data_IF_256105822946
#
_entry.id   IF_256105822946
#
_cell.length_a   1.000
_cell.length_b   1.000
_cell.length_c   1.000
_cell.angle_alpha   90.00
_cell.angle_beta   90.00
_cell.angle_gamma   90.00
#
_symmetry.space_group_name_H-M   'P 1'
#
loop_
_entity.id
_entity.type
_entity.pdbx_description
1 polymer ?
#
# COMPACT_ATOMS: atom_id res chain seq x y z
N UNK A 1 -36.33 30.89 -28.51
CA UNK A 1 -35.56 29.89 -27.53
C UNK A 1 -34.01 31.04 -27.36
N UNK A 2 -34.56 31.58 -26.31
CA UNK A 2 -33.56 32.12 -25.89
C UNK A 2 -32.23 31.13 -24.72
N UNK A 3 -30.56 31.06 -25.25
CA UNK A 3 -29.87 30.39 -24.44
C UNK A 3 -29.61 31.40 -23.43
N UNK A 4 -28.78 30.80 -22.55
CA UNK A 4 -28.69 31.63 -21.10
C UNK A 4 -29.77 31.43 -19.97
N UNK A 5 -30.12 31.98 -19.28
CA UNK A 5 -30.83 32.62 -18.25
C UNK A 5 -32.33 31.76 -18.13
N UNK A 6 -33.23 32.05 -19.47
CA UNK A 6 -34.57 31.70 -19.30
C UNK A 6 -34.17 30.07 -19.20
N UNK A 7 -32.97 29.56 -20.11
CA UNK A 7 -32.94 28.03 -19.92
C UNK A 7 -32.32 27.26 -18.67
N UNK A 8 -31.78 28.33 -18.33
CA UNK A 8 -31.20 27.55 -16.62
C UNK A 8 -32.35 27.07 -15.81
N UNK A 9 -33.17 27.57 -15.74
CA UNK A 9 -34.66 27.67 -14.92
C UNK A 9 -34.96 26.59 -15.00
N UNK A 10 -34.81 26.06 -16.31
CA UNK A 10 -35.86 24.37 -16.64
C UNK A 10 -34.88 23.56 -16.33
N UNK A 11 -33.55 23.15 -15.40
CA UNK A 11 -32.93 22.19 -15.15
C UNK A 11 -33.32 21.59 -13.75
N UNK A 12 -34.07 21.15 -13.40
CA UNK A 12 -34.44 20.57 -12.32
C UNK A 12 -34.32 18.78 -12.54
N UNK A 13 -34.55 18.06 -13.50
CA UNK A 13 -34.17 16.58 -13.77
C UNK A 13 -32.79 16.44 -13.78
N UNK A 14 -32.22 15.55 -12.81
CA UNK A 14 -30.63 15.14 -12.56
C UNK A 14 -30.97 14.10 -13.75
N UNK A 15 -29.58 13.99 -14.57
CA UNK A 15 -29.05 12.60 -15.33
C UNK A 15 -27.62 11.79 -14.58
N UNK A 16 -27.11 12.51 -13.79
CA UNK A 16 -26.19 11.61 -12.45
C UNK A 16 -26.71 11.96 -11.31
N UNK A 17 -26.27 10.42 -10.59
CA UNK A 17 -26.84 10.10 -8.79
C UNK A 17 -25.23 9.50 -8.48
N UNK A 18 -24.88 8.93 -7.41
CA UNK A 18 -24.39 8.51 -6.62
C UNK A 18 -23.76 6.91 -7.35
N UNK A 19 -22.91 7.01 -7.44
CA UNK A 19 -22.71 4.94 -7.98
C UNK A 19 -22.11 4.82 -6.64
N UNK A 20 -22.61 3.46 -6.19
CA UNK A 20 -22.61 2.52 -5.12
C UNK A 20 -21.10 1.78 -5.23
N UNK A 21 -20.62 1.83 -6.36
CA UNK A 21 -19.17 1.35 -6.52
C UNK A 21 -17.81 2.09 -6.30
N UNK A 22 -17.97 3.30 -7.11
CA UNK A 22 -16.78 4.24 -6.51
C UNK A 22 -17.45 5.59 -5.91
N UNK A 23 -18.70 5.86 -4.88
CA UNK A 23 -19.01 7.19 -4.69
C UNK A 23 -18.78 7.84 -5.26
N UNK A 24 -18.58 8.30 -6.62
CA UNK A 24 -18.95 9.41 -7.20
C UNK A 24 -20.15 9.95 -7.96
N UNK A 25 -20.58 11.06 -8.07
CA UNK A 25 -22.14 11.48 -9.03
C UNK A 25 -21.54 11.26 -10.12
N UNK A 26 -21.79 10.37 -11.19
CA UNK A 26 -21.35 9.33 -11.82
C UNK A 26 -22.20 8.64 -12.72
N UNK A 27 -23.07 8.23 -11.99
CA UNK A 27 -23.67 6.51 -11.96
C UNK A 27 -25.27 7.46 -13.06
N UNK A 28 -25.48 7.10 -14.61
CA UNK A 28 -26.37 7.64 -15.18
C UNK A 28 -27.93 6.98 -15.11
N UNK A 29 -28.39 7.71 -14.67
CA UNK A 29 -30.14 6.77 -14.68
C UNK A 29 -30.57 6.04 -15.61
N UNK A 30 -30.69 6.86 -16.66
CA UNK A 30 -31.56 6.50 -17.95
C UNK A 30 -30.71 4.84 -18.58
N UNK A 31 -29.44 5.61 -18.41
CA UNK A 31 -28.30 4.27 -19.20
C UNK A 31 -28.00 3.25 -17.86
N UNK A 32 -27.82 3.46 -16.71
CA UNK A 32 -28.10 2.68 -16.06
C UNK A 32 -26.55 2.16 -15.90
N UNK A 33 -25.44 3.45 -16.04
CA UNK A 33 -24.49 2.82 -16.38
C UNK A 33 -23.28 4.32 -15.47
N UNK A 34 -22.01 3.84 -15.11
CA UNK A 34 -21.47 4.69 -14.34
C UNK A 34 -20.33 5.51 -15.32
N UNK A 35 -20.42 6.95 -15.93
CA UNK A 35 -19.16 7.43 -16.52
C UNK A 35 -17.59 7.49 -16.05
N UNK A 36 -17.60 7.20 -14.71
CA UNK A 36 -16.44 7.53 -14.03
C UNK A 36 -15.96 5.74 -13.79
N UNK A 37 -16.79 4.71 -13.09
CA UNK A 37 -15.88 3.42 -12.89
C UNK A 37 -16.63 2.45 -13.97
N UNK A 38 -17.54 2.65 -14.64
CA UNK A 38 -18.09 1.36 -15.55
C UNK A 38 -19.27 0.46 -15.20
N UNK A 39 -19.10 0.45 -13.96
CA UNK A 39 -20.75 -0.02 -13.33
C UNK A 39 -22.25 0.19 -13.86
N UNK A 40 -22.34 -1.01 -14.43
CA UNK A 40 -22.35 -2.20 -13.55
C UNK A 40 -21.63 -3.48 -14.21
N UNK A 41 -20.89 -2.65 -14.98
CA UNK A 41 -19.62 -4.11 -15.44
C UNK A 41 -18.90 -4.61 -14.50
N UNK A 42 -18.31 -6.11 -14.68
CA UNK A 42 -17.24 -6.39 -13.76
C UNK A 42 -16.01 -5.83 -13.45
N UNK A 43 -15.46 -5.31 -14.71
CA UNK A 43 -14.49 -4.63 -14.87
C UNK A 43 -14.50 -3.24 -14.56
N UNK A 44 -12.84 -2.56 -13.81
CA UNK A 44 -13.19 -0.73 -13.62
C UNK A 44 -12.85 -0.39 -14.51
N UNK A 45 -13.61 0.80 -15.54
CA UNK A 45 -13.21 1.64 -16.22
C UNK A 45 -11.86 1.72 -16.02
N UNK A 46 -10.87 2.09 -17.01
CA UNK A 46 -9.58 2.95 -17.19
C UNK A 46 -9.04 2.88 -18.95
N UNK A 47 -8.83 4.23 -19.05
CA UNK A 47 -8.23 4.12 -20.47
C UNK A 47 -6.96 4.93 -20.25
N UNK A 48 -5.61 4.35 -21.01
CA UNK A 48 -4.55 5.28 -21.04
C UNK A 48 -3.98 6.65 -21.62
N UNK A 49 -5.10 7.40 -22.05
CA UNK A 49 -4.95 8.46 -22.56
C UNK A 49 -5.07 9.27 -21.17
N UNK A 50 -5.40 9.15 -19.95
CA UNK A 50 -6.15 9.53 -18.49
C UNK A 50 -4.76 9.62 -17.76
N UNK A 51 -3.57 9.95 -17.71
CA UNK A 51 -2.67 9.57 -16.75
C UNK A 51 -3.44 10.02 -15.15
N UNK A 52 -3.91 11.44 -15.11
CA UNK A 52 -4.10 11.48 -13.71
C UNK A 52 -5.76 10.90 -13.30
N UNK A 53 -6.25 10.67 -14.30
CA UNK A 53 -7.63 9.33 -13.57
C UNK A 53 -6.97 8.29 -12.85
N UNK A 54 -6.05 7.56 -13.57
CA UNK A 54 -5.40 6.30 -13.10
C UNK A 54 -5.09 6.72 -11.40
N UNK A 55 -4.22 7.79 -11.90
CA UNK A 55 -3.40 8.18 -10.51
C UNK A 55 -4.24 8.33 -9.19
N UNK A 56 -5.74 8.82 -9.32
CA UNK A 56 -6.59 9.08 -8.13
C UNK A 56 -7.13 7.79 -7.80
N UNK A 57 -7.22 7.08 -8.37
CA UNK A 57 -8.09 5.47 -8.00
C UNK A 57 -6.95 4.38 -8.37
N UNK A 58 -5.81 4.27 -8.59
CA UNK A 58 -5.03 3.38 -8.27
C UNK A 58 -4.83 2.64 -6.80
N UNK A 59 -4.64 1.63 -6.57
CA UNK A 59 -3.76 0.76 -5.70
C UNK A 59 -3.34 1.73 -4.87
N UNK A 60 -2.92 1.79 -3.54
CA UNK A 60 -2.15 2.59 -2.55
C UNK A 60 -3.12 4.23 -2.17
N UNK A 61 -4.28 4.69 -3.06
CA UNK A 61 -4.88 6.07 -2.83
C UNK A 61 -6.12 5.20 -1.27
N UNK A 62 -6.56 4.21 -1.02
CA UNK A 62 -7.52 4.26 -0.07
C UNK A 62 -6.90 3.34 1.08
N UNK A 63 -7.84 3.13 2.32
CA UNK A 63 -7.20 2.43 3.41
C UNK A 63 -6.26 1.42 3.57
N UNK A 64 -6.11 0.54 2.46
CA UNK A 64 -4.98 -0.36 2.48
C UNK A 64 -5.29 -1.61 3.67
N UNK A 65 -6.53 -1.79 3.92
CA UNK A 65 -6.60 -2.92 5.39
C UNK A 65 -5.94 -3.62 5.56
N UNK A 66 -5.93 -4.98 4.52
CA UNK A 66 -5.10 -6.21 4.00
C UNK A 66 -3.62 -5.66 3.71
N UNK A 67 -3.46 -5.07 2.33
CA UNK A 67 -2.28 -4.68 1.85
C UNK A 67 -1.29 -4.22 2.72
N UNK A 68 -1.75 -2.90 3.66
CA UNK A 68 -0.82 -2.43 4.66
C UNK A 68 -0.34 -3.58 5.39
N UNK A 69 -1.02 -4.61 6.29
CA UNK A 69 -0.57 -5.82 6.98
C UNK A 69 -0.01 -6.71 6.42
N UNK A 70 0.11 -7.15 4.75
CA UNK A 70 0.66 -7.78 4.13
C UNK A 70 2.26 -7.37 4.32
N UNK A 71 1.89 -6.30 3.38
CA UNK A 71 3.29 -5.50 3.35
C UNK A 71 4.69 -5.55 4.97
N UNK A 72 3.53 -5.25 5.79
CA UNK A 72 4.24 -5.27 7.27
C UNK A 72 4.85 -6.29 7.85
N UNK A 73 3.98 -7.70 7.14
CA UNK A 73 4.38 -8.75 7.79
C UNK A 73 5.48 -9.54 6.83
N UNK A 74 5.59 -9.05 5.57
CA UNK A 74 7.18 -9.45 4.35
C UNK A 74 8.32 -8.74 5.04
N UNK A 75 7.87 -7.56 5.91
CA UNK A 75 9.66 -6.73 6.12
C UNK A 75 9.65 -7.35 7.52
N UNK A 76 8.88 -7.80 8.20
CA UNK A 76 9.55 -8.43 9.37
C UNK A 76 9.97 -9.89 9.06
N UNK A 77 9.27 -10.97 8.48
CA UNK A 77 10.26 -11.83 7.74
C UNK A 77 10.93 -12.17 7.45
N UNK A 78 11.48 -10.42 6.37
CA UNK A 78 12.55 -10.78 5.43
C UNK A 78 13.95 -10.01 6.64
N UNK A 79 13.37 -9.76 7.95
CA UNK A 79 14.23 -9.15 8.74
C UNK A 79 14.79 -10.24 9.87
N UNK A 80 13.70 -10.97 9.47
CA UNK A 80 14.07 -12.67 10.58
C UNK A 80 15.03 -13.40 10.38
N UNK A 81 15.38 -13.25 8.50
CA UNK A 81 16.88 -14.08 8.75
C UNK A 81 17.98 -13.21 8.83
N UNK A 82 18.02 -11.91 8.91
CA UNK A 82 19.24 -11.43 9.77
C UNK A 82 19.45 -11.33 11.16
N UNK A 83 18.02 -11.06 11.25
CA UNK A 83 18.37 -11.05 13.16
C UNK A 83 18.80 -12.40 14.08
N UNK A 84 18.55 -13.40 13.19
CA UNK A 84 19.50 -14.78 13.61
C UNK A 84 20.82 -14.78 13.47
N UNK A 85 21.17 -14.43 12.44
CA UNK A 85 22.42 -14.36 11.73
C UNK A 85 23.43 -13.60 12.82
N UNK A 86 23.07 -12.11 12.91
CA UNK A 86 23.87 -11.04 13.81
C UNK A 86 23.84 -11.26 15.18
N UNK A 87 22.65 -12.06 15.97
CA UNK A 87 22.56 -12.18 17.00
C UNK A 87 23.40 -13.90 17.03
N UNK A 88 23.96 -14.28 16.47
CA UNK A 88 24.33 -15.49 16.48
C UNK A 88 25.97 -15.67 16.42
N UNK A 89 26.50 -14.53 15.35
CA UNK A 89 27.83 -13.88 15.24
C UNK A 89 27.91 -13.30 16.37
N UNK A 90 27.30 -12.37 17.34
CA UNK A 90 27.63 -11.86 18.91
C UNK A 90 27.78 -12.64 19.33
N UNK A 91 27.18 -13.76 19.88
CA UNK A 91 27.37 -14.93 20.75
C UNK A 91 28.73 -15.37 20.31
N UNK A 92 28.95 -15.93 18.80
CA UNK A 92 30.03 -16.53 18.86
C UNK A 92 31.30 -15.30 18.65
N UNK A 93 31.14 -14.09 19.15
CA UNK A 93 32.37 -13.47 19.10
C UNK A 93 32.76 -13.32 20.58
N UNK A 94 31.57 -13.12 21.62
CA UNK A 94 31.94 -13.32 22.95
C UNK A 94 32.30 -14.40 23.89
N UNK A 95 32.17 -15.45 23.42
CA UNK A 95 32.59 -17.06 23.79
C UNK A 95 34.43 -16.61 23.36
N UNK A 96 34.67 -16.52 22.32
CA UNK A 96 36.44 -16.82 22.06
C UNK A 96 37.25 -15.93 22.62
N UNK A 97 36.41 -14.31 22.51
CA UNK A 97 37.12 -13.50 23.90
C UNK A 97 37.16 -13.99 25.16
N UNK A 98 36.40 -14.88 26.00
CA UNK A 98 37.07 -15.56 27.12
C UNK A 98 37.75 -16.39 27.17
N UNK A 99 37.96 -17.42 26.34
CA UNK A 99 38.81 -17.81 25.71
C UNK A 99 40.03 -17.81 25.98
N UNK A 100 40.20 -16.93 25.53
CA UNK A 100 41.57 -16.05 24.75
C UNK A 100 41.90 -15.62 25.89
N UNK A 101 41.70 -14.98 26.34
CA UNK A 101 42.18 -14.42 28.31
C UNK A 101 42.34 -15.33 29.04
N UNK A 102 41.51 -16.62 29.41
CA UNK A 102 42.21 -17.37 29.84
C UNK A 102 43.22 -18.39 29.68
N UNK A 103 43.78 -18.39 28.24
CA UNK A 103 44.88 -18.96 27.71
C UNK A 103 46.22 -18.01 27.51
N UNK A 104 45.98 -16.93 28.07
CA UNK A 104 46.54 -16.21 28.23
C UNK A 104 47.49 -15.64 29.38
N UNK A 105 46.54 -15.62 30.26
CA UNK A 105 46.58 -15.68 31.84
C UNK A 105 47.36 -16.91 31.91
N UNK A 106 47.16 -18.78 31.50
CA UNK A 106 47.59 -19.59 32.35
C UNK A 106 49.16 -19.91 31.76
N UNK A 107 49.35 -18.87 30.36
CA UNK A 107 50.60 -18.79 30.04
C UNK A 107 51.79 -18.40 30.42
N UNK A 108 51.59 -16.96 31.32
CA UNK A 108 52.50 -16.48 32.39
C UNK A 108 52.79 -16.77 33.50
N UNK A 109 52.20 -18.01 34.08
CA UNK A 109 52.43 -18.79 35.74
C UNK A 109 53.76 -20.20 34.95
N UNK A 110 53.78 -20.50 33.94
CA UNK A 110 54.38 -21.57 33.91
C UNK A 110 56.19 -20.76 33.05
N UNK A 111 56.12 -19.76 33.36
CA UNK A 111 57.74 -19.12 33.29
C UNK A 111 58.41 -18.67 34.55
N UNK A 112 58.84 -19.78 35.40
CA UNK A 112 59.45 -19.75 36.77
C UNK A 112 59.71 -20.68 36.95
#
# INVERSE_FOLDING_TARGET
MTKGTSSFGKRRNKTHTLCRRCGSKAYHLQKSSCGKCGYPEKRKRKYNWSAKAKRRNTTGTGRLRHMKVVYRRFRYDSQGIGRVLFAMQSLFLSKNISFAFWNLSNKIVLKD
#
